data_IF_842686543161
#
_entry.id   IF_842686543161
#
_cell.length_a   1.000
_cell.length_b   1.000
_cell.length_c   1.000
_cell.angle_alpha   90.00
_cell.angle_beta   90.00
_cell.angle_gamma   90.00
#
_symmetry.space_group_name_H-M   'P 1'
#
loop_
_entity.id
_entity.type
_entity.pdbx_description
1 polymer ?
#
# COMPACT_ATOMS: atom_id res chain seq x y z
N UNK A 1 9.04 -29.12 -88.25
CA UNK A 1 8.85 -30.85 -88.22
C UNK A 1 8.60 -31.15 -87.11
N UNK A 2 7.40 -31.22 -86.46
CA UNK A 2 6.55 -32.63 -86.77
C UNK A 2 7.47 -34.09 -86.50
N UNK A 3 6.77 -34.67 -85.82
CA UNK A 3 4.97 -34.95 -85.18
C UNK A 3 5.41 -36.42 -84.48
N UNK A 4 4.22 -36.43 -83.82
CA UNK A 4 3.40 -37.63 -83.77
C UNK A 4 4.36 -38.57 -81.93
N UNK A 5 3.33 -39.27 -81.67
CA UNK A 5 2.30 -39.71 -81.95
C UNK A 5 1.62 -40.80 -80.72
N UNK A 6 0.19 -40.92 -80.57
CA UNK A 6 -0.42 -41.79 -79.64
C UNK A 6 -0.20 -43.00 -79.76
N UNK A 7 -0.30 -43.24 -78.35
CA UNK A 7 -0.90 -44.79 -78.00
C UNK A 7 -1.85 -44.79 -76.75
N UNK A 8 -3.11 -45.47 -77.23
CA UNK A 8 -4.21 -45.52 -76.80
C UNK A 8 -4.23 -47.14 -76.16
N UNK A 9 -4.84 -47.32 -74.83
CA UNK A 9 -5.97 -48.33 -74.59
C UNK A 9 -5.78 -49.31 -73.72
N UNK A 10 -6.82 -49.83 -73.31
CA UNK A 10 -7.01 -51.17 -72.37
C UNK A 10 -6.63 -51.62 -71.43
N UNK A 11 -7.27 -52.14 -70.02
CA UNK A 11 -8.40 -52.13 -69.34
C UNK A 11 -7.97 -53.26 -68.30
N UNK A 12 -9.37 -53.45 -67.33
CA UNK A 12 -9.39 -54.74 -66.62
C UNK A 12 -8.55 -54.92 -65.78
N UNK A 13 -8.55 -55.92 -64.48
CA UNK A 13 -10.08 -55.76 -63.74
C UNK A 13 -9.72 -56.52 -61.93
N UNK A 14 -10.42 -56.39 -61.17
CA UNK A 14 -10.11 -57.26 -60.08
C UNK A 14 -9.24 -57.55 -59.10
N UNK A 15 -9.55 -57.45 -57.78
CA UNK A 15 -10.01 -56.65 -56.75
C UNK A 15 -9.24 -57.14 -55.66
N UNK A 16 -10.05 -56.97 -54.02
CA UNK A 16 -9.35 -57.07 -52.78
C UNK A 16 -9.20 -55.71 -51.74
N UNK A 17 -9.87 -55.35 -51.26
CA UNK A 17 -10.12 -55.03 -49.79
C UNK A 17 -8.78 -53.81 -49.40
N UNK A 18 -9.48 -52.73 -48.82
CA UNK A 18 -9.34 -51.70 -47.86
C UNK A 18 -10.26 -51.10 -47.02
N UNK A 19 -10.54 -50.30 -45.99
CA UNK A 19 -11.66 -50.20 -45.27
C UNK A 19 -11.62 -48.69 -45.01
N UNK A 20 -12.72 -47.70 -46.08
CA UNK A 20 -13.02 -46.56 -46.08
C UNK A 20 -12.63 -45.91 -44.53
N UNK A 21 -12.01 -45.48 -43.63
CA UNK A 21 -12.02 -44.68 -42.94
C UNK A 21 -12.77 -42.91 -43.77
N UNK A 22 -13.85 -42.87 -42.87
CA UNK A 22 -14.43 -41.61 -43.24
C UNK A 22 -14.03 -39.97 -42.44
N UNK A 23 -13.11 -39.38 -42.83
CA UNK A 23 -12.71 -38.34 -41.89
C UNK A 23 -14.27 -37.02 -41.84
N UNK A 24 -14.81 -37.26 -41.23
CA UNK A 24 -15.90 -36.52 -41.24
C UNK A 24 -15.23 -35.12 -40.47
N UNK A 25 -15.53 -34.08 -41.29
CA UNK A 25 -14.91 -32.53 -41.06
C UNK A 25 -15.65 -32.26 -39.79
N UNK A 26 -15.38 -32.11 -38.58
CA UNK A 26 -16.21 -31.85 -37.24
C UNK A 26 -16.53 -30.20 -37.80
N UNK A 27 -18.15 -29.82 -37.66
CA UNK A 27 -18.39 -28.55 -37.83
C UNK A 27 -18.05 -27.43 -36.87
N UNK A 28 -17.44 -26.58 -37.13
CA UNK A 28 -17.36 -25.27 -35.77
C UNK A 28 -18.71 -25.62 -35.02
N UNK A 29 -18.02 -25.16 -33.87
CA UNK A 29 -19.12 -25.18 -32.63
C UNK A 29 -19.60 -23.30 -32.78
N UNK A 30 -20.62 -23.01 -33.00
CA UNK A 30 -21.12 -21.49 -32.69
C UNK A 30 -20.89 -20.94 -31.65
N UNK A 31 -19.94 -20.09 -31.15
CA UNK A 31 -19.44 -19.25 -29.79
C UNK A 31 -20.66 -18.53 -29.60
N UNK A 32 -21.55 -19.05 -28.46
CA UNK A 32 -22.55 -18.31 -27.53
C UNK A 32 -22.13 -16.98 -27.21
N UNK A 33 -21.95 -16.10 -27.43
CA UNK A 33 -21.68 -15.02 -26.77
C UNK A 33 -22.41 -14.32 -25.53
N UNK A 34 -22.22 -14.34 -24.49
CA UNK A 34 -22.85 -14.62 -22.78
C UNK A 34 -23.13 -13.02 -22.84
N UNK A 35 -24.36 -12.91 -22.47
CA UNK A 35 -24.96 -11.17 -22.22
C UNK A 35 -24.73 -10.62 -20.82
N UNK A 36 -24.68 -10.01 -20.49
CA UNK A 36 -24.69 -9.18 -19.31
C UNK A 36 -26.42 -9.72 -18.57
N UNK A 37 -26.22 -10.06 -17.59
CA UNK A 37 -27.82 -10.42 -16.78
C UNK A 37 -27.55 -9.76 -15.82
N UNK A 38 -28.58 -8.75 -15.31
CA UNK A 38 -28.79 -8.07 -14.47
C UNK A 38 -28.89 -8.40 -12.52
N UNK A 39 -29.19 -9.97 -12.78
CA UNK A 39 -29.16 -11.39 -11.86
C UNK A 39 -28.06 -11.09 -10.62
N UNK A 40 -26.88 -10.83 -11.96
CA UNK A 40 -25.35 -10.18 -11.41
C UNK A 40 -25.18 -9.53 -10.54
N UNK A 41 -25.94 -8.21 -10.54
CA UNK A 41 -25.70 -7.12 -9.31
C UNK A 41 -25.86 -7.62 -8.24
N UNK A 42 -26.85 -8.57 -8.23
CA UNK A 42 -27.53 -9.52 -6.36
C UNK A 42 -26.00 -9.54 -5.73
N UNK A 43 -25.27 -10.37 -6.72
CA UNK A 43 -23.89 -11.30 -6.07
C UNK A 43 -22.79 -10.29 -5.74
N UNK A 44 -23.18 -9.13 -6.51
CA UNK A 44 -21.70 -8.38 -7.43
C UNK A 44 -22.08 -6.99 -7.15
N UNK A 45 -22.29 -6.35 -5.87
CA UNK A 45 -22.48 -4.88 -5.24
C UNK A 45 -21.38 -3.75 -6.23
N UNK A 46 -20.17 -4.14 -6.75
CA UNK A 46 -19.44 -3.25 -7.13
C UNK A 46 -19.89 -3.62 -8.76
N UNK A 47 -20.68 -4.40 -8.99
CA UNK A 47 -21.18 -4.23 -10.59
C UNK A 47 -22.27 -3.35 -11.40
N UNK A 48 -21.94 -3.22 -12.37
CA UNK A 48 -23.50 -2.49 -13.11
C UNK A 48 -23.52 -2.85 -14.87
N UNK A 49 -24.36 -2.22 -15.51
CA UNK A 49 -24.71 -2.09 -16.61
C UNK A 49 -23.97 -1.49 -17.17
N UNK A 50 -23.05 -1.83 -18.27
CA UNK A 50 -22.48 -1.07 -19.00
C UNK A 50 -22.58 0.13 -20.37
N UNK A 51 -22.53 0.95 -20.30
CA UNK A 51 -22.72 2.02 -21.63
C UNK A 51 -22.45 1.15 -23.06
N UNK A 52 -21.23 0.03 -22.84
CA UNK A 52 -20.88 -0.09 -24.18
C UNK A 52 -21.13 -1.05 -24.69
N UNK A 53 -22.35 -1.37 -24.47
CA UNK A 53 -23.62 -2.67 -25.10
C UNK A 53 -23.31 -3.71 -23.92
N UNK A 54 -24.64 -4.86 -24.43
CA UNK A 54 -24.73 -6.32 -23.77
C UNK A 54 -23.50 -7.29 -23.16
N UNK A 55 -22.66 -6.80 -23.87
CA UNK A 55 -21.24 -7.92 -23.80
C UNK A 55 -20.78 -7.23 -22.93
N UNK A 56 -20.61 -6.02 -21.98
CA UNK A 56 -19.97 -5.44 -21.03
C UNK A 56 -20.34 -5.37 -19.73
N UNK A 57 -19.55 -5.35 -18.91
CA UNK A 57 -20.39 -5.17 -17.26
C UNK A 57 -18.99 -4.09 -16.78
N UNK A 58 -19.73 -2.54 -15.92
CA UNK A 58 -19.61 -1.75 -15.32
C UNK A 58 -18.94 -1.88 -14.21
N UNK A 59 -17.43 -2.07 -13.81
CA UNK A 59 -16.65 -1.56 -12.09
C UNK A 59 -17.24 -0.47 -11.54
N UNK A 60 -18.16 -0.26 -10.82
CA UNK A 60 -17.76 0.75 -9.74
C UNK A 60 -16.93 1.19 -9.35
N UNK A 61 -15.83 0.20 -8.97
CA UNK A 61 -14.55 0.11 -8.10
C UNK A 61 -13.60 0.40 -9.36
N UNK A 62 -13.16 -0.19 -9.83
CA UNK A 62 -12.39 -0.08 -10.53
C UNK A 62 -12.49 1.01 -12.06
N UNK A 63 -13.72 1.61 -12.58
CA UNK A 63 -13.66 2.43 -13.18
C UNK A 63 -13.54 1.80 -14.47
N UNK A 64 -13.85 0.67 -14.82
CA UNK A 64 -13.30 0.03 -16.36
C UNK A 64 -14.57 -0.94 -17.08
N UNK A 65 -14.78 -0.48 -18.33
CA UNK A 65 -15.86 -2.04 -18.75
C UNK A 65 -14.81 -3.34 -18.94
N UNK A 66 -16.08 -4.15 -18.22
CA UNK A 66 -15.26 -6.11 -18.19
C UNK A 66 -15.91 -6.51 -19.24
N UNK A 67 -15.33 -7.20 -19.93
CA UNK A 67 -15.84 -7.75 -21.53
C UNK A 67 -16.18 -9.06 -21.05
N UNK A 68 -17.35 -9.30 -21.05
CA UNK A 68 -17.98 -10.77 -20.93
C UNK A 68 -18.10 -11.54 -21.87
N UNK A 69 -17.10 -12.57 -22.53
CA UNK A 69 -17.44 -13.45 -23.14
C UNK A 69 -17.41 -14.72 -22.54
N UNK A 70 -16.86 -15.26 -21.37
CA UNK A 70 -17.43 -16.77 -20.64
C UNK A 70 -18.69 -16.52 -19.69
N UNK A 71 -19.35 -15.48 -19.58
CA UNK A 71 -20.36 -15.26 -18.45
C UNK A 71 -19.68 -14.78 -17.40
N UNK A 72 -20.41 -15.52 -16.26
CA UNK A 72 -20.04 -14.82 -14.80
C UNK A 72 -18.27 -15.21 -14.77
N UNK A 73 -17.82 -15.94 -14.97
CA UNK A 73 -16.53 -16.64 -14.90
C UNK A 73 -15.57 -15.57 -15.10
N UNK A 74 -15.80 -14.58 -16.33
CA UNK A 74 -15.25 -13.12 -16.62
C UNK A 74 -14.80 -12.27 -15.48
N UNK A 75 -15.93 -12.02 -14.71
CA UNK A 75 -16.18 -11.53 -13.42
C UNK A 75 -15.91 -11.78 -12.27
N UNK A 76 -16.04 -12.57 -11.79
CA UNK A 76 -14.93 -13.46 -11.14
C UNK A 76 -13.65 -13.24 -11.39
N UNK A 77 -13.14 -13.61 -11.64
CA UNK A 77 -11.58 -13.52 -12.33
C UNK A 77 -11.61 -12.02 -12.52
N UNK A 78 -12.07 -11.04 -12.75
CA UNK A 78 -11.77 -10.02 -12.01
C UNK A 78 -11.81 -9.04 -11.07
N UNK A 79 -12.82 -9.47 -10.38
CA UNK A 79 -12.78 -9.22 -8.89
C UNK A 79 -11.20 -9.86 -8.03
N UNK A 80 -10.87 -11.51 -8.76
CA UNK A 80 -9.36 -11.29 -7.69
C UNK A 80 -8.42 -10.32 -8.62
N UNK A 81 -8.46 -9.22 -9.76
CA UNK A 81 -7.40 -8.94 -10.03
C UNK A 81 -6.96 -7.75 -9.06
N UNK A 82 -5.56 -7.72 -8.82
CA UNK A 82 -4.52 -6.44 -8.51
C UNK A 82 -5.56 -5.19 -8.61
N UNK A 83 -5.70 -4.60 -9.78
CA UNK A 83 -6.42 -3.27 -9.86
C UNK A 83 -8.05 -3.40 -9.09
N UNK A 84 -8.66 -4.54 -8.81
CA UNK A 84 -9.92 -4.36 -8.19
C UNK A 84 -10.04 -4.37 -6.69
N UNK A 85 -9.10 -5.61 -6.47
CA UNK A 85 -8.60 -5.45 -4.83
C UNK A 85 -8.35 -4.32 -4.50
N UNK A 86 -6.85 -3.53 -4.87
CA UNK A 86 -7.02 -2.20 -4.36
C UNK A 86 -7.77 -1.43 -4.45
N UNK A 87 -8.61 -0.99 -5.60
CA UNK A 87 -9.39 -0.27 -5.73
C UNK A 87 -10.75 -0.16 -4.76
N UNK A 88 -10.99 -1.38 -4.26
CA UNK A 88 -12.04 -1.89 -3.43
C UNK A 88 -11.25 -1.06 -1.62
N UNK A 89 -9.99 -1.61 -1.33
CA UNK A 89 -10.33 -1.60 -0.07
C UNK A 89 -9.46 -0.12 -0.29
N UNK A 90 -9.19 0.59 -1.49
CA UNK A 90 -9.19 2.30 -1.09
C UNK A 90 -10.48 2.82 -1.15
N UNK A 91 -11.17 2.20 -1.56
CA UNK A 91 -12.69 2.87 -1.43
C UNK A 91 -13.51 2.68 0.14
N UNK A 92 -13.22 1.65 0.37
CA UNK A 92 -14.03 1.16 1.57
C UNK A 92 -13.02 1.73 3.47
N UNK A 93 -12.17 2.54 3.13
CA UNK A 93 -11.52 3.08 4.18
C UNK A 93 -11.83 4.73 4.03
N UNK A 94 -12.05 5.34 3.12
CA UNK A 94 -12.13 6.47 2.47
C UNK A 94 -12.96 7.32 3.34
N UNK A 95 -12.82 8.17 4.72
CA UNK A 95 -13.76 8.94 5.59
C UNK A 95 -14.51 9.76 4.42
N UNK A 96 -15.71 9.95 4.63
CA UNK A 96 -16.37 10.91 3.96
C UNK A 96 -15.92 12.44 4.36
N UNK A 97 -16.03 13.05 3.25
CA UNK A 97 -15.56 14.79 3.72
C UNK A 97 -16.86 15.08 4.72
N UNK A 98 -18.50 14.72 4.86
CA UNK A 98 -19.15 14.92 6.06
C UNK A 98 -18.95 14.65 7.53
N UNK A 99 -17.80 13.25 7.15
CA UNK A 99 -17.28 13.05 8.53
C UNK A 99 -16.43 13.47 9.12
N UNK A 100 -15.35 14.32 7.99
CA UNK A 100 -14.73 15.34 8.68
C UNK A 100 -15.21 17.10 9.47
N UNK A 101 -16.21 17.06 8.93
CA UNK A 101 -16.77 18.64 9.49
C UNK A 101 -18.20 17.83 10.92
N UNK A 102 -18.47 16.52 10.70
CA UNK A 102 -19.33 15.80 11.97
C UNK A 102 -18.03 15.41 12.89
N UNK A 103 -17.27 16.09 13.25
CA UNK A 103 -16.41 15.69 14.47
C UNK A 103 -16.87 17.31 16.00
N UNK A 104 -18.45 17.12 15.41
CA UNK A 104 -18.62 18.27 16.80
C UNK A 104 -18.76 17.45 17.81
N UNK A 105 -17.69 17.48 18.79
CA UNK A 105 -17.43 17.32 20.40
C UNK A 105 -18.00 15.32 20.52
N UNK A 106 -17.10 14.94 19.87
CA UNK A 106 -16.75 13.54 20.67
C UNK A 106 -16.34 14.21 22.38
N UNK A 107 -16.95 13.25 23.28
CA UNK A 107 -16.31 13.51 24.67
C UNK A 107 -15.47 12.72 24.74
N UNK A 108 -14.54 13.89 25.01
CA UNK A 108 -12.82 13.30 25.50
C UNK A 108 -12.57 12.15 26.30
N UNK A 109 -12.04 11.28 25.33
CA UNK A 109 -12.50 9.77 25.81
C UNK A 109 -11.25 9.28 27.07
N UNK A 110 -11.58 8.77 27.95
CA UNK A 110 -10.63 8.63 29.27
C UNK A 110 -9.04 8.66 28.24
N UNK A 111 -9.06 7.69 27.71
CA UNK A 111 -7.46 7.69 26.71
C UNK A 111 -6.93 8.99 26.03
N UNK A 112 -7.95 9.41 25.52
CA UNK A 112 -7.47 11.13 25.06
C UNK A 112 -7.12 11.88 26.11
N UNK A 113 -7.29 11.97 27.41
CA UNK A 113 -7.18 12.55 28.85
C UNK A 113 -6.36 11.60 29.04
N UNK A 114 -5.89 10.32 29.28
CA UNK A 114 -4.30 10.15 29.80
C UNK A 114 -3.06 10.40 28.50
N UNK A 115 -3.46 10.44 27.68
CA UNK A 115 -2.47 10.99 26.40
C UNK A 115 -2.52 11.98 26.64
N UNK A 116 -3.16 13.25 26.97
CA UNK A 116 -3.38 14.48 26.80
C UNK A 116 -2.46 14.79 28.74
N UNK A 117 -2.27 14.01 29.13
CA UNK A 117 -1.69 13.69 30.97
C UNK A 117 -0.42 13.65 30.61
N UNK A 118 -0.03 12.45 29.44
CA UNK A 118 1.43 11.92 29.77
C UNK A 118 2.11 13.36 28.88
N UNK A 119 1.29 13.84 27.73
CA UNK A 119 2.09 14.90 27.26
C UNK A 119 2.26 16.47 28.03
N UNK A 120 1.77 16.47 28.72
CA UNK A 120 2.37 17.68 29.42
C UNK A 120 3.22 17.36 30.65
N UNK A 121 2.73 16.07 31.25
CA UNK A 121 4.19 15.75 32.03
C UNK A 121 5.28 15.39 31.32
N UNK A 122 5.76 14.92 30.44
CA UNK A 122 6.69 14.99 29.36
C UNK A 122 7.28 16.25 29.26
N UNK A 123 6.48 17.19 29.03
CA UNK A 123 6.73 18.74 29.23
C UNK A 123 7.44 19.32 29.89
N UNK A 124 6.54 19.24 31.62
CA UNK A 124 7.19 19.35 32.75
C UNK A 124 8.56 18.77 32.87
N UNK A 125 8.51 17.76 32.36
CA UNK A 125 10.25 16.95 32.75
C UNK A 125 11.00 17.52 31.95
N UNK A 126 11.01 18.08 30.75
CA UNK A 126 11.61 18.85 29.69
C UNK A 126 11.88 20.35 30.16
N UNK A 127 10.70 21.04 30.50
CA UNK A 127 11.12 22.38 30.78
C UNK A 127 12.04 22.57 32.12
N UNK A 128 11.68 21.86 33.03
CA UNK A 128 12.63 21.56 34.23
C UNK A 128 13.86 21.04 33.99
N UNK A 129 14.35 20.49 32.62
CA UNK A 129 15.41 19.80 32.77
C UNK A 129 15.64 18.81 33.82
N UNK A 130 14.71 17.61 34.60
CA UNK A 130 14.61 17.02 35.37
C UNK A 130 15.06 15.41 34.39
N UNK A 131 15.99 14.65 35.38
CA UNK A 131 16.19 13.27 34.65
C UNK A 131 15.30 12.42 34.13
N UNK A 132 15.09 12.21 32.88
CA UNK A 132 13.98 11.49 32.46
C UNK A 132 13.97 9.92 32.84
N UNK A 133 15.02 9.44 33.61
CA UNK A 133 14.86 8.24 34.53
C UNK A 133 13.14 8.45 35.60
N UNK A 134 12.93 9.42 36.09
CA UNK A 134 12.32 9.54 36.87
C UNK A 134 10.75 9.20 36.05
N UNK A 135 10.24 9.78 34.81
CA UNK A 135 9.07 9.10 34.11
C UNK A 135 9.39 7.30 33.96
N UNK A 136 9.80 6.98 33.91
CA UNK A 136 9.77 4.94 34.31
C UNK A 136 9.33 4.80 35.53
N UNK A 137 9.35 5.62 36.82
CA UNK A 137 8.60 5.24 37.90
C UNK A 137 7.49 6.14 38.27
N UNK A 138 7.38 7.06 37.61
CA UNK A 138 6.14 8.42 37.49
C UNK A 138 4.57 7.49 37.48
N UNK A 139 4.55 6.67 36.53
CA UNK A 139 3.02 5.86 36.08
C UNK A 139 2.78 5.17 37.58
N UNK A 140 3.78 4.15 38.35
CA UNK A 140 3.56 3.55 39.26
C UNK A 140 3.32 4.55 40.25
N UNK A 141 3.80 5.42 40.44
CA UNK A 141 3.62 6.72 41.71
C UNK A 141 2.07 6.85 41.23
N UNK A 142 2.01 7.48 40.34
CA UNK A 142 0.14 8.28 39.91
C UNK A 142 -0.33 6.87 40.41
N UNK A 143 -0.42 5.75 39.42
CA UNK A 143 -1.25 4.77 40.23
C UNK A 143 -1.63 4.61 41.60
N UNK A 144 -0.27 4.61 42.38
CA UNK A 144 -0.42 4.73 43.75
C UNK A 144 -1.39 5.85 44.59
N UNK A 145 -0.77 7.04 43.79
CA UNK A 145 -1.05 8.41 44.90
C UNK A 145 -2.52 8.50 44.21
N UNK A 146 -3.10 8.40 43.29
CA UNK A 146 -4.51 8.30 42.13
C UNK A 146 -5.14 7.38 42.13
N UNK A 147 -5.37 6.48 43.16
CA UNK A 147 -5.60 4.97 42.98
C UNK A 147 -7.38 5.02 42.61
N UNK A 148 -8.01 5.87 42.83
CA UNK A 148 -9.58 5.89 42.18
C UNK A 148 -9.73 6.94 41.07
N UNK A 149 -8.37 7.25 40.11
CA UNK A 149 -8.71 8.04 39.32
C UNK A 149 -8.39 6.75 38.03
N UNK A 150 -9.35 6.85 37.23
CA UNK A 150 -9.36 6.21 35.97
C UNK A 150 -8.40 6.61 34.89
N UNK A 151 -7.77 7.57 34.95
CA UNK A 151 -7.27 8.17 34.19
C UNK A 151 -5.20 7.97 34.13
N UNK A 152 -5.11 7.40 35.94
CA UNK A 152 -4.37 7.32 36.35
C UNK A 152 -3.97 5.50 36.28
N UNK A 153 -4.85 5.01 36.06
CA UNK A 153 -5.29 3.17 36.04
C UNK A 153 -4.57 2.96 34.29
N UNK A 154 -4.82 3.73 33.39
CA UNK A 154 -4.37 3.46 31.74
C UNK A 154 -3.45 4.73 31.51
N UNK A 155 -2.51 5.31 32.59
CA UNK A 155 -1.21 5.97 32.56
C UNK A 155 -0.18 5.42 32.11
N UNK A 156 0.94 5.25 30.84
CA UNK A 156 1.67 4.26 30.82
C UNK A 156 2.60 5.29 29.77
N UNK A 157 3.90 6.04 30.38
CA UNK A 157 4.86 6.13 29.75
C UNK A 157 5.77 5.26 29.70
N UNK A 158 5.62 5.54 28.16
CA UNK A 158 6.72 4.26 27.75
C UNK A 158 7.93 4.54 27.25
N UNK A 159 9.21 4.11 26.95
CA UNK A 159 10.46 4.54 27.22
C UNK A 159 11.19 5.53 26.57
N UNK A 160 11.40 6.24 27.33
CA UNK A 160 12.42 7.49 27.10
C UNK A 160 12.86 7.59 25.89
N UNK A 161 13.19 6.69 25.00
CA UNK A 161 14.23 6.50 23.73
C UNK A 161 12.94 6.03 22.86
N UNK A 162 11.86 5.52 22.83
CA UNK A 162 10.82 5.34 21.73
C UNK A 162 9.64 6.60 21.62
N UNK A 163 9.29 7.05 23.02
CA UNK A 163 8.64 8.42 22.90
C UNK A 163 9.68 9.77 22.39
N UNK A 164 10.95 9.95 22.25
CA UNK A 164 11.98 10.77 21.78
C UNK A 164 12.22 10.52 20.41
N UNK A 165 12.27 9.33 19.61
CA UNK A 165 12.25 8.37 18.76
C UNK A 165 10.60 9.31 17.52
N UNK A 166 9.35 8.52 18.17
CA UNK A 166 8.13 8.92 17.98
C UNK A 166 8.05 10.63 18.01
N UNK A 167 8.09 11.44 18.74
CA UNK A 167 8.38 12.92 18.30
C UNK A 167 9.36 13.61 17.32
N UNK A 168 10.45 12.70 17.66
CA UNK A 168 11.42 13.05 16.39
C UNK A 168 10.91 12.70 14.98
N UNK A 169 10.62 11.70 14.90
CA UNK A 169 9.81 11.21 13.68
C UNK A 169 8.82 11.75 13.46
N UNK A 170 7.87 12.17 13.69
CA UNK A 170 6.68 12.84 13.75
C UNK A 170 7.00 14.62 13.38
N UNK A 171 7.81 15.20 13.88
CA UNK A 171 7.96 16.54 13.80
C UNK A 171 9.24 16.54 12.19
N UNK A 172 9.96 15.50 11.95
CA UNK A 172 10.64 15.45 10.78
C UNK A 172 9.76 15.22 9.60
N UNK A 173 8.70 14.17 9.73
CA UNK A 173 7.08 14.60 8.84
C UNK A 173 6.74 15.77 8.48
N UNK A 174 7.16 16.92 9.34
CA UNK A 174 6.40 18.08 9.37
C UNK A 174 7.60 19.28 8.59
N UNK A 175 8.90 18.55 9.09
CA UNK A 175 10.01 19.40 7.96
C UNK A 175 10.00 19.00 6.56
N UNK A 176 10.27 19.73 5.36
CA UNK A 176 10.40 20.02 3.88
C UNK A 176 11.70 19.13 3.74
N UNK A 177 11.61 18.22 2.73
CA UNK A 177 11.93 16.99 2.34
C UNK A 177 13.54 17.19 2.25
N UNK A 178 13.67 18.82 1.49
CA UNK A 178 14.44 19.63 1.65
C UNK A 178 15.98 19.47 2.69
N UNK A 179 15.52 19.89 3.95
CA UNK A 179 16.02 19.37 4.97
C UNK A 179 16.83 18.61 5.59
N UNK A 180 15.59 17.78 5.34
CA UNK A 180 16.39 16.21 5.52
C UNK A 180 17.76 15.58 4.56
N UNK A 181 17.47 16.04 3.50
CA UNK A 181 18.02 15.61 2.40
C UNK A 181 19.57 15.97 2.94
N UNK A 182 19.32 17.58 3.37
CA UNK A 182 20.40 18.49 3.39
C UNK A 182 21.36 18.06 4.45
N UNK A 183 20.71 17.75 5.31
CA UNK A 183 20.98 17.01 7.03
C UNK A 183 21.49 15.61 6.40
N UNK A 184 21.45 14.91 5.69
CA UNK A 184 21.91 13.47 5.52
C UNK A 184 22.99 13.59 4.45
N UNK A 185 23.06 14.46 3.28
CA UNK A 185 24.25 15.19 2.39
C UNK A 185 25.95 15.84 3.47
N UNK A 186 25.42 16.40 4.40
CA UNK A 186 26.47 16.98 5.26
C UNK A 186 26.97 15.99 6.61
N UNK A 187 26.30 15.10 6.68
CA UNK A 187 26.50 13.81 7.24
C UNK A 187 27.57 12.67 6.56
N UNK A 188 27.01 12.49 5.09
CA UNK A 188 27.56 11.63 4.17
C UNK A 188 29.12 12.30 3.75
N UNK A 189 28.83 13.84 3.22
CA UNK A 189 30.03 14.09 3.12
C UNK A 189 31.40 14.48 4.55
N UNK A 190 31.06 14.69 5.12
CA UNK A 190 31.91 14.48 6.44
C UNK A 190 32.66 13.48 6.88
N UNK A 191 31.59 12.22 7.02
CA UNK A 191 31.68 10.55 7.93
C UNK A 191 32.47 9.76 6.43
N UNK A 192 32.46 9.72 5.39
CA UNK A 192 32.84 8.96 4.65
C UNK A 192 34.26 9.00 4.02
N UNK A 193 34.78 10.10 4.65
CA UNK A 193 36.46 10.76 4.39
C UNK A 193 37.22 10.49 5.59
N UNK A 194 37.82 9.80 6.08
CA UNK A 194 39.18 10.54 7.38
C UNK A 194 39.98 12.09 7.20
N UNK A 195 40.56 12.03 5.99
CA UNK A 195 40.27 13.29 5.62
C UNK A 195 39.42 14.54 5.66
N UNK A 196 38.28 14.52 5.26
CA UNK A 196 37.25 15.37 5.78
C UNK A 196 36.83 15.64 6.89
N UNK A 197 36.67 14.50 8.02
CA UNK A 197 36.60 14.66 9.30
C UNK A 197 37.62 15.29 9.76
N UNK A 198 39.34 15.09 9.40
CA UNK A 198 40.12 15.76 10.07
C UNK A 198 40.04 17.26 9.58
N UNK A 199 40.02 17.57 8.76
CA UNK A 199 39.43 19.09 8.21
C UNK A 199 38.19 19.47 9.13
N UNK A 200 37.35 19.01 9.15
CA UNK A 200 36.23 19.48 10.36
C UNK A 200 36.88 19.57 11.74
N UNK A 201 37.49 19.29 12.12
CA UNK A 201 38.00 19.06 13.57
C UNK A 201 38.94 20.20 13.24
N UNK A 202 39.92 20.81 12.52
CA UNK A 202 40.54 21.77 11.94
C UNK A 202 39.96 23.18 11.86
N UNK A 203 38.84 23.02 11.26
CA UNK A 203 37.77 23.86 10.87
C UNK A 203 36.73 24.45 12.56
N UNK A 204 36.60 23.29 13.33
CA UNK A 204 36.08 23.69 14.75
C UNK A 204 37.05 24.02 15.30
N UNK A 205 38.45 23.95 15.96
CA UNK A 205 39.47 24.47 16.07
C UNK A 205 39.62 25.96 15.90
N UNK A 206 39.95 26.62 14.67
CA UNK A 206 39.93 27.45 13.88
C UNK A 206 38.66 28.49 14.07
N UNK A 207 37.13 27.97 14.02
CA UNK A 207 36.62 28.84 14.66
C UNK A 207 36.17 28.98 16.40
N UNK A 208 37.05 28.52 16.85
CA UNK A 208 36.93 28.16 18.43
C UNK A 208 35.64 27.74 18.83
N UNK A 209 34.91 26.54 18.37
CA UNK A 209 33.86 25.61 18.55
C UNK A 209 34.41 24.59 19.38
N UNK A 210 33.67 24.27 20.62
CA UNK A 210 34.01 23.04 21.58
C UNK A 210 33.97 21.51 20.26
N UNK A 211 35.02 20.85 20.44
CA UNK A 211 35.03 19.27 19.33
C UNK A 211 33.94 18.89 19.21
N UNK A 212 33.08 18.86 18.41
CA UNK A 212 31.66 17.65 18.04
C UNK A 212 31.99 16.89 17.20
N UNK A 213 31.80 15.46 17.73
CA UNK A 213 31.76 14.38 16.62
C UNK A 213 30.28 14.58 16.15
N UNK A 214 30.21 14.38 14.64
CA UNK A 214 28.83 13.93 13.96
C UNK A 214 27.71 12.97 14.61
N UNK A 215 26.99 13.05 14.89
CA UNK A 215 26.24 12.30 15.22
C UNK A 215 25.05 11.25 14.18
N UNK A 216 25.08 9.78 13.68
CA UNK A 216 24.85 9.40 13.32
C UNK A 216 23.63 9.66 12.75
N UNK A 217 23.03 9.74 11.47
CA UNK A 217 21.24 10.34 11.20
C UNK A 217 20.61 8.95 11.12
N UNK A 218 19.45 8.91 12.15
CA UNK A 218 18.73 7.80 12.41
C UNK A 218 17.90 7.46 10.50
N UNK A 219 17.87 6.41 10.42
CA UNK A 219 17.06 5.78 9.16
C UNK A 219 15.68 6.14 9.71
N UNK A 220 15.00 7.10 9.37
CA UNK A 220 13.54 6.92 9.05
C UNK A 220 13.43 6.89 7.47
N UNK A 221 12.76 5.32 7.54
CA UNK A 221 12.58 4.60 6.26
C UNK A 221 10.95 5.07 6.19
N UNK A 222 10.76 6.12 6.10
CA UNK A 222 9.01 6.38 6.06
C UNK A 222 8.82 6.54 4.28
N UNK A 223 8.75 5.63 3.88
CA UNK A 223 8.17 5.30 2.64
C UNK A 223 7.62 3.71 2.44
#
# INVERSE_FOLDING_TARGET
MSSGSDSNRVDSDTDDSSPSASTSRKRPKLAYKQKYKKDWEKQMPWLQESQNGASFGWCKACKCDIKITHGKGDLVKHEYTSKHTKSCVSTVGQKTITSMFAEKTKEMTTEMRAKEAEIRIAGFVAEHNLPFKIMEHLPDLMRAVCSDSAIAGIFVMKCICHSFHLCASYACEKLPEEVEKFARYVYNYFSNSPKRTEELKEFQQFANVSPVKMLHPSFNTAL
#
